data_IF_006370699218
#
_entry.id   IF_006370699218
#
_cell.length_a   1.000
_cell.length_b   1.000
_cell.length_c   1.000
_cell.angle_alpha   90.00
_cell.angle_beta   90.00
_cell.angle_gamma   90.00
#
_symmetry.space_group_name_H-M   'P 1'
#
loop_
_entity.id
_entity.type
_entity.pdbx_description
1 polymer ?
#
# COMPACT_ATOMS: atom_id res chain seq x y z
N UNK A 1 38.26 14.55 -32.49
CA UNK A 1 38.86 15.40 -31.05
C UNK A 1 37.52 15.60 -30.72
N UNK A 2 37.60 14.57 -29.22
CA UNK A 2 36.23 15.04 -28.41
C UNK A 2 36.87 16.07 -27.25
N UNK A 3 36.04 17.14 -27.04
CA UNK A 3 36.33 18.04 -26.00
C UNK A 3 35.91 17.81 -24.59
N UNK A 4 37.59 16.99 -23.83
CA UNK A 4 36.83 16.85 -22.50
C UNK A 4 36.43 18.30 -21.95
N UNK A 5 35.23 18.39 -21.22
CA UNK A 5 34.83 19.62 -20.44
C UNK A 5 35.38 19.15 -18.96
N UNK A 6 36.24 19.67 -18.55
CA UNK A 6 37.42 19.24 -17.07
C UNK A 6 36.38 21.07 -16.47
N UNK A 7 35.70 20.53 -15.24
CA UNK A 7 34.84 21.11 -14.27
C UNK A 7 35.63 21.21 -13.22
N UNK A 8 36.31 22.10 -12.37
CA UNK A 8 37.25 22.12 -11.63
C UNK A 8 36.82 23.39 -10.90
N UNK A 9 36.14 22.76 -9.41
CA UNK A 9 35.14 23.75 -8.54
C UNK A 9 35.96 23.64 -6.99
N UNK A 10 36.70 25.26 -7.19
CA UNK A 10 37.48 25.46 -5.76
C UNK A 10 37.40 26.64 -4.75
N UNK A 11 37.36 26.55 -3.83
CA UNK A 11 37.06 27.43 -2.38
C UNK A 11 35.13 27.52 -2.51
N UNK A 12 34.46 26.44 -2.31
CA UNK A 12 33.06 26.05 -1.45
C UNK A 12 32.87 26.21 -0.38
N UNK A 13 32.64 26.71 0.48
CA UNK A 13 31.78 26.18 1.76
C UNK A 13 30.70 26.02 1.08
N UNK A 14 30.17 24.75 1.54
CA UNK A 14 28.41 23.72 1.71
C UNK A 14 28.18 23.23 2.59
N UNK A 15 26.78 24.07 3.03
CA UNK A 15 26.08 23.54 4.17
C UNK A 15 25.60 22.14 4.10
N UNK A 16 25.66 21.63 2.79
CA UNK A 16 24.97 20.75 2.43
C UNK A 16 25.39 19.50 1.86
N UNK A 17 24.65 18.35 1.03
CA UNK A 17 25.16 17.52 0.04
C UNK A 17 25.90 18.56 -1.22
N UNK A 18 27.00 17.87 -1.74
CA UNK A 18 27.18 17.87 -3.12
C UNK A 18 27.02 16.46 -4.02
N UNK A 19 26.55 16.24 -5.17
CA UNK A 19 26.12 15.57 -5.49
C UNK A 19 26.49 15.90 -7.52
N UNK A 20 27.22 14.69 -8.20
CA UNK A 20 27.71 14.92 -9.32
C UNK A 20 26.71 14.48 -10.12
N UNK A 21 25.41 14.40 -10.13
CA UNK A 21 23.92 14.25 -10.38
C UNK A 21 22.96 14.07 -9.78
N UNK A 22 21.66 14.08 -10.52
CA UNK A 22 20.73 14.22 -9.77
C UNK A 22 20.20 13.69 -8.07
N UNK A 23 20.02 14.50 -7.53
CA UNK A 23 19.53 14.04 -5.88
C UNK A 23 18.17 14.34 -5.78
N UNK A 24 18.12 13.00 -5.75
CA UNK A 24 16.12 12.55 -5.03
C UNK A 24 16.33 12.92 -3.56
N UNK A 25 15.86 14.11 -3.01
CA UNK A 25 15.50 14.41 -1.97
C UNK A 25 14.30 14.06 -1.48
N UNK A 26 13.79 13.12 -1.30
CA UNK A 26 12.46 12.80 -0.41
C UNK A 26 12.28 12.93 0.80
N UNK A 27 11.88 14.32 0.96
CA UNK A 27 11.51 15.11 2.19
C UNK A 27 10.02 14.18 2.86
N UNK A 28 9.91 13.52 3.89
CA UNK A 28 8.75 12.99 4.28
C UNK A 28 8.36 13.30 5.88
N UNK A 29 8.15 14.69 5.93
CA UNK A 29 7.37 15.52 7.03
C UNK A 29 5.80 14.95 6.61
N UNK A 30 6.07 13.91 7.76
CA UNK A 30 4.35 13.43 7.72
C UNK A 30 4.12 13.59 8.96
N UNK A 31 2.99 15.21 9.45
CA UNK A 31 2.03 15.32 10.81
C UNK A 31 0.75 14.78 10.27
N UNK A 32 0.63 13.89 10.42
CA UNK A 32 -1.00 13.35 10.11
C UNK A 32 -1.47 12.95 11.62
N UNK A 33 -2.50 13.73 12.00
CA UNK A 33 -3.27 13.27 13.32
C UNK A 33 -3.76 11.89 12.89
N UNK A 34 -4.11 10.75 13.61
CA UNK A 34 -4.90 9.66 13.84
C UNK A 34 -6.34 9.89 13.10
N UNK A 35 -6.65 9.18 12.27
CA UNK A 35 -8.04 9.88 11.40
C UNK A 35 -9.30 9.60 12.45
N UNK A 36 -9.85 10.50 12.35
CA UNK A 36 -11.58 10.93 13.31
C UNK A 36 -12.16 10.00 12.96
N UNK A 37 -12.50 9.56 11.42
CA UNK A 37 -13.57 8.64 10.73
C UNK A 37 -13.05 7.27 11.28
N UNK A 38 -11.71 6.82 11.53
CA UNK A 38 -11.59 5.43 11.81
C UNK A 38 -11.54 5.28 13.09
N UNK A 39 -11.83 6.20 14.17
CA UNK A 39 -12.25 6.52 15.24
C UNK A 39 -13.34 6.15 15.56
N UNK A 40 -14.00 6.78 15.07
CA UNK A 40 -15.31 6.87 15.01
C UNK A 40 -16.05 5.31 14.04
N UNK A 41 -15.45 4.76 13.36
CA UNK A 41 -15.84 3.19 12.97
C UNK A 41 -15.37 2.15 14.38
N UNK A 42 -14.35 2.58 14.99
CA UNK A 42 -13.95 1.72 16.11
C UNK A 42 -14.89 1.74 17.27
N UNK A 43 -15.81 3.23 17.79
CA UNK A 43 -16.54 3.32 18.84
C UNK A 43 -17.94 2.68 17.95
N UNK A 44 -18.45 2.83 17.12
CA UNK A 44 -19.49 1.89 16.14
C UNK A 44 -19.68 0.38 16.39
N UNK A 45 -18.28 -0.24 16.04
CA UNK A 45 -17.93 -1.40 15.90
C UNK A 45 -18.05 -2.23 17.33
N UNK A 46 -17.32 -1.69 18.42
CA UNK A 46 -17.73 -2.01 19.65
C UNK A 46 -19.28 -2.17 20.39
N UNK A 47 -19.97 -0.96 19.88
CA UNK A 47 -21.16 -1.29 19.66
C UNK A 47 -22.33 -2.00 19.05
N UNK A 48 -21.90 -2.09 17.89
CA UNK A 48 -22.15 -3.40 17.09
C UNK A 48 -22.42 -4.96 17.32
N UNK A 49 -20.67 -4.70 17.99
CA UNK A 49 -20.66 -6.47 19.00
C UNK A 49 -21.45 -6.90 20.12
N UNK A 50 -21.85 -5.71 21.02
CA UNK A 50 -22.81 -5.91 21.99
C UNK A 50 -24.29 -6.31 21.70
N UNK A 51 -24.82 -5.89 20.84
CA UNK A 51 -26.13 -6.14 20.32
C UNK A 51 -25.59 -7.10 19.32
N UNK A 52 -25.77 -8.64 19.71
CA UNK A 52 -25.81 -9.64 19.06
C UNK A 52 -25.86 -10.00 17.68
N UNK A 53 -24.24 -10.25 16.56
CA UNK A 53 -24.48 -9.76 15.44
C UNK A 53 -24.64 -11.14 14.91
N UNK A 54 -25.61 -11.45 14.20
CA UNK A 54 -26.06 -12.55 13.29
C UNK A 54 -25.65 -12.18 11.50
N UNK A 55 -24.86 -13.67 10.90
CA UNK A 55 -24.83 -13.05 9.45
C UNK A 55 -25.35 -11.79 8.93
N UNK A 56 -24.00 -10.93 8.45
CA UNK A 56 -24.46 -9.98 7.60
C UNK A 56 -23.49 -9.84 6.25
N UNK A 57 -24.02 -9.63 5.57
CA UNK A 57 -24.17 -9.72 4.10
C UNK A 57 -22.69 -8.83 3.83
N UNK A 58 -22.56 -9.04 2.64
CA UNK A 58 -20.58 -8.59 2.72
C UNK A 58 -21.26 -7.43 1.42
N UNK A 59 -21.18 -6.28 1.82
CA UNK A 59 -21.86 -5.09 1.05
C UNK A 59 -21.09 -4.73 -0.36
N UNK A 60 -21.20 -4.04 -1.45
CA UNK A 60 -21.08 -3.90 -2.39
C UNK A 60 -19.75 -3.57 -2.38
N UNK A 61 -19.32 -2.09 -1.75
CA UNK A 61 -18.17 -1.63 -1.70
C UNK A 61 -16.76 -2.82 -1.39
N UNK A 62 -17.32 -3.75 -0.89
CA UNK A 62 -16.22 -4.71 -0.46
C UNK A 62 -16.06 -5.64 -1.51
N UNK A 63 -17.09 -5.74 -1.88
CA UNK A 63 -17.60 -7.00 -2.83
C UNK A 63 -16.65 -6.45 -4.22
N UNK A 64 -16.00 -5.28 -4.42
CA UNK A 64 -15.88 -4.45 -5.16
C UNK A 64 -14.18 -4.72 -5.42
N UNK A 65 -13.49 -4.66 -4.21
CA UNK A 65 -12.03 -5.29 -3.81
C UNK A 65 -11.96 -6.77 -4.05
N UNK A 66 -12.59 -7.87 -3.36
CA UNK A 66 -12.56 -8.59 -3.46
C UNK A 66 -13.26 -9.30 -4.74
N UNK A 67 -13.52 -8.70 -5.66
CA UNK A 67 -13.73 -9.35 -6.87
C UNK A 67 -12.39 -8.81 -7.82
N UNK A 68 -12.29 -9.67 -8.86
CA UNK A 68 -11.19 -9.39 -9.77
C UNK A 68 -11.96 -8.06 -10.76
N UNK A 69 -10.86 -7.59 -10.78
CA UNK A 69 -11.18 -5.77 -12.10
C UNK A 69 -10.75 -6.21 -12.82
N UNK A 70 -11.61 -6.56 -14.30
CA UNK A 70 -10.67 -6.62 -15.47
C UNK A 70 -11.46 -7.48 -16.56
N UNK A 71 -11.48 -7.20 -17.61
CA UNK A 71 -11.51 -7.83 -18.79
C UNK A 71 -10.19 -8.08 -19.84
N UNK A 72 -9.41 -8.07 -18.96
CA UNK A 72 -7.82 -8.07 -19.62
C UNK A 72 -7.71 -9.70 -19.38
N UNK A 73 -7.06 -10.42 -19.64
CA UNK A 73 -6.21 -11.87 -19.83
C UNK A 73 -5.38 -12.04 -18.29
N UNK A 74 -6.03 -12.68 -17.55
CA UNK A 74 -5.96 -13.47 -16.27
C UNK A 74 -4.44 -13.42 -15.80
N UNK A 75 -3.93 -12.75 -15.81
CA UNK A 75 -2.09 -12.75 -15.25
C UNK A 75 -2.21 -12.69 -14.04
N UNK A 76 -1.86 -13.77 -13.38
CA UNK A 76 -1.65 -14.32 -12.22
C UNK A 76 -0.98 -13.21 -11.10
N UNK A 77 -0.88 -13.01 -10.06
CA UNK A 77 0.10 -12.46 -9.13
C UNK A 77 1.70 -12.63 -9.28
N UNK A 78 2.07 -13.58 -9.53
CA UNK A 78 3.36 -14.45 -9.68
C UNK A 78 3.73 -13.61 -10.79
N UNK A 79 2.82 -13.81 -12.40
CA UNK A 79 3.19 -12.81 -13.77
C UNK A 79 3.67 -11.92 -13.44
N UNK A 80 2.18 -10.98 -12.90
CA UNK A 80 2.67 -9.47 -12.65
C UNK A 80 3.58 -8.87 -12.09
N UNK A 81 4.59 -9.59 -10.59
CA UNK A 81 5.80 -9.44 -10.03
C UNK A 81 6.72 -9.58 -10.96
N UNK A 82 6.96 -10.88 -11.45
CA UNK A 82 7.79 -11.06 -12.74
C UNK A 82 8.07 -9.79 -14.16
N UNK A 83 6.89 -9.74 -14.39
CA UNK A 83 7.13 -8.64 -15.19
C UNK A 83 6.96 -7.35 -14.80
N UNK A 84 7.05 -6.75 -13.18
CA UNK A 84 7.25 -5.61 -12.72
C UNK A 84 9.17 -5.97 -12.13
N UNK A 85 9.51 -6.94 -11.83
CA UNK A 85 11.17 -7.78 -11.74
C UNK A 85 11.19 -7.81 -10.17
N UNK A 86 10.19 -8.28 -10.19
CA UNK A 86 10.15 -8.11 -8.72
C UNK A 86 10.03 -9.93 -8.11
N UNK A 87 11.07 -10.73 -8.93
CA UNK A 87 10.61 -12.45 -8.99
C UNK A 87 10.69 -13.20 -7.27
N UNK A 88 11.65 -12.63 -6.83
CA UNK A 88 12.43 -12.60 -5.03
C UNK A 88 11.06 -12.83 -4.16
N UNK A 89 10.14 -11.22 -4.25
CA UNK A 89 9.18 -11.38 -3.33
C UNK A 89 8.15 -12.23 -3.82
N UNK A 90 7.77 -13.31 -4.67
CA UNK A 90 6.95 -14.07 -5.18
C UNK A 90 6.40 -15.57 -4.08
N UNK A 91 7.14 -15.70 -3.78
CA UNK A 91 6.59 -16.50 -2.04
C UNK A 91 6.20 -15.97 -1.01
N UNK A 92 6.83 -14.70 -0.65
CA UNK A 92 6.67 -13.89 0.21
C UNK A 92 5.08 -13.31 -0.01
N UNK A 93 5.19 -12.39 -0.92
CA UNK A 93 3.44 -11.90 -1.37
C UNK A 93 2.53 -12.83 -1.68
N UNK A 94 2.90 -14.13 -1.92
CA UNK A 94 1.74 -15.18 -2.14
C UNK A 94 1.39 -15.54 -0.61
N UNK A 95 2.53 -15.60 0.82
CA UNK A 95 2.01 -15.84 1.66
C UNK A 95 1.36 -15.02 2.40
N UNK A 96 1.41 -13.36 2.68
CA UNK A 96 1.37 -12.31 2.91
C UNK A 96 -0.18 -11.97 2.20
N UNK A 97 -0.27 -12.60 1.30
CA UNK A 97 -1.95 -12.35 0.61
C UNK A 97 -2.67 -13.10 1.28
N UNK A 98 -2.45 -14.14 1.50
CA UNK A 98 -3.36 -15.07 1.40
C UNK A 98 -3.49 -15.29 3.33
N UNK A 99 -2.92 -14.81 3.95
CA UNK A 99 -2.76 -14.63 5.32
C UNK A 99 -3.61 -13.50 5.75
N UNK A 100 -3.39 -12.28 4.84
CA UNK A 100 -4.39 -11.22 4.56
C UNK A 100 -5.86 -11.44 4.29
N UNK A 101 -6.20 -12.07 3.21
CA UNK A 101 -7.29 -12.69 2.96
C UNK A 101 -8.02 -13.53 3.97
N UNK A 102 -7.76 -14.40 4.47
CA UNK A 102 -8.11 -14.69 5.61
C UNK A 102 -8.69 -13.82 6.57
N UNK A 103 -7.89 -12.86 7.04
CA UNK A 103 -8.21 -11.96 8.07
C UNK A 103 -9.47 -10.94 7.37
N UNK A 104 -8.96 -11.01 6.45
CA UNK A 104 -10.03 -9.93 5.87
C UNK A 104 -11.75 -10.64 5.98
N UNK A 105 -11.77 -12.10 5.55
CA UNK A 105 -12.64 -12.77 6.12
C UNK A 105 -13.69 -12.74 7.39
N UNK A 106 -12.47 -13.15 7.85
CA UNK A 106 -12.68 -12.98 9.24
C UNK A 106 -13.03 -12.01 10.49
N UNK A 107 -12.51 -10.80 10.14
CA UNK A 107 -13.36 -9.62 10.11
C UNK A 107 -13.99 -9.24 9.48
N UNK A 108 -15.20 -9.04 8.48
CA UNK A 108 -15.85 -8.76 7.70
C UNK A 108 -17.12 -9.60 8.02
N UNK A 109 -16.96 -10.93 8.37
CA UNK A 109 -18.34 -12.17 8.20
C UNK A 109 -19.63 -11.44 8.82
N UNK A 110 -19.74 -10.88 10.11
CA UNK A 110 -20.41 -10.73 11.08
C UNK A 110 -20.30 -8.65 11.21
N UNK A 111 -20.37 -7.96 10.98
CA UNK A 111 -20.05 -6.82 11.35
C UNK A 111 -19.52 -5.93 10.12
N UNK A 112 -21.20 -4.95 9.29
CA UNK A 112 -20.77 -4.02 8.40
C UNK A 112 -19.85 -3.10 8.73
N UNK A 113 -19.91 -2.37 10.20
CA UNK A 113 -18.99 -1.22 10.73
C UNK A 113 -17.39 -2.10 9.94
N UNK A 114 -17.04 -2.95 10.59
CA UNK A 114 -15.84 -4.15 10.12
C UNK A 114 -15.60 -3.80 8.64
N UNK A 115 -16.77 -4.21 8.13
CA UNK A 115 -16.63 -4.28 6.70
C UNK A 115 -16.22 -2.91 6.18
N UNK A 116 -16.89 -1.59 6.53
CA UNK A 116 -16.36 -0.10 6.58
C UNK A 116 -15.45 0.05 6.79
N UNK A 117 -14.84 -0.63 7.66
CA UNK A 117 -13.17 -0.12 8.37
C UNK A 117 -12.14 -0.99 7.28
N UNK A 118 -12.92 -2.23 7.28
CA UNK A 118 -11.79 -3.00 5.66
C UNK A 118 -11.37 -2.12 4.02
N UNK A 119 -12.89 -1.59 3.97
CA UNK A 119 -12.92 -0.48 2.55
C UNK A 119 -11.65 0.20 2.55
N UNK A 120 -12.22 0.93 3.91
CA UNK A 120 -11.77 2.14 4.33
C UNK A 120 -9.59 2.25 3.81
N UNK A 121 -9.44 1.08 4.60
CA UNK A 121 -8.05 1.18 4.64
C UNK A 121 -7.76 0.10 3.19
N UNK A 122 -8.32 -0.05 2.53
CA UNK A 122 -7.96 -1.27 1.07
C UNK A 122 -8.31 0.27 0.20
N UNK A 123 -9.07 1.19 0.45
CA UNK A 123 -9.22 2.17 -0.79
C UNK A 123 -7.77 3.40 -0.35
N UNK A 124 -7.66 3.30 0.95
CA UNK A 124 -6.20 3.99 1.18
C UNK A 124 -5.36 3.51 0.62
N UNK A 125 -4.62 2.39 0.61
CA UNK A 125 -3.66 1.57 0.43
C UNK A 125 -3.43 1.56 -1.34
N UNK A 126 -4.78 1.88 -1.76
CA UNK A 126 -5.15 1.15 -3.47
C UNK A 126 -4.84 2.61 -3.93
N UNK A 127 -5.31 3.67 -3.64
CA UNK A 127 -4.90 5.28 -3.57
C UNK A 127 -3.94 5.82 -3.32
N UNK A 128 -3.15 5.42 -2.32
CA UNK A 128 -1.38 5.39 -2.00
C UNK A 128 -0.68 4.62 -2.74
N UNK A 129 -1.15 3.84 -3.40
CA UNK A 129 -0.18 2.80 -4.45
C UNK A 129 -0.59 3.57 -5.99
N UNK A 130 -1.91 3.95 -6.46
CA UNK A 130 -1.64 4.50 -7.68
C UNK A 130 -1.34 5.77 -7.78
N UNK A 131 -1.16 6.62 -6.45
CA UNK A 131 -1.11 8.18 -6.94
C UNK A 131 0.67 8.14 -6.85
N UNK A 132 1.05 7.85 -6.03
CA UNK A 132 2.95 7.75 -5.60
C UNK A 132 3.66 6.69 -5.98
N UNK A 133 3.60 4.97 -5.79
CA UNK A 133 4.17 4.59 -6.06
C UNK A 133 3.84 3.99 -7.53
N UNK A 134 2.97 4.19 -8.18
CA UNK A 134 2.66 3.01 -9.70
C UNK A 134 3.28 4.52 -10.69
N UNK A 135 3.28 5.70 -10.35
CA UNK A 135 4.11 6.60 -11.44
C UNK A 135 5.62 6.21 -11.22
N UNK A 136 6.32 5.85 -10.31
CA UNK A 136 7.43 6.13 -9.91
C UNK A 136 8.21 4.67 -10.59
N UNK A 137 7.41 3.70 -10.91
CA UNK A 137 7.10 2.50 -11.46
C UNK A 137 7.24 2.54 -13.01
N UNK A 138 6.69 3.36 -12.91
CA UNK A 138 6.61 3.83 -15.06
C UNK A 138 7.98 4.74 -15.17
N UNK A 139 8.21 5.02 -14.07
CA UNK A 139 9.60 5.98 -14.13
C UNK A 139 10.83 4.96 -14.28
N UNK A 140 10.59 3.96 -14.01
CA UNK A 140 11.68 3.33 -14.19
C UNK A 140 12.68 3.40 -12.46
N UNK A 141 12.24 3.67 -11.62
CA UNK A 141 12.53 3.63 -10.72
C UNK A 141 12.97 2.26 -9.74
N UNK A 142 14.49 2.58 -9.06
CA UNK A 142 14.66 0.92 -8.61
C UNK A 142 14.33 0.27 -7.63
N UNK A 143 14.30 -0.80 -7.28
CA UNK A 143 13.58 -1.71 -6.60
C UNK A 143 13.51 -1.22 -4.91
N UNK A 144 14.56 -0.67 -4.75
CA UNK A 144 14.81 0.04 -3.46
C UNK A 144 14.14 1.17 -3.51
N UNK A 145 14.40 2.11 -4.27
CA UNK A 145 13.21 3.12 -3.97
C UNK A 145 11.71 3.16 -3.80
N UNK A 146 11.42 2.11 -5.13
CA UNK A 146 10.08 1.73 -4.74
C UNK A 146 9.15 0.78 -3.45
N UNK A 147 10.25 0.14 -2.66
CA UNK A 147 10.34 -0.30 -1.62
C UNK A 147 9.99 0.88 -0.33
N UNK A 148 11.43 1.65 -0.50
CA UNK A 148 11.11 2.99 0.32
C UNK A 148 10.23 3.26 0.49
N UNK A 149 9.60 3.88 -0.41
CA UNK A 149 8.08 4.54 -1.06
C UNK A 149 6.90 3.60 -0.22
N UNK A 150 6.85 2.74 -0.87
CA UNK A 150 5.71 2.09 -0.11
C UNK A 150 5.91 1.78 1.27
N UNK A 151 6.80 2.01 1.92
CA UNK A 151 7.17 1.61 3.19
C UNK A 151 6.71 3.37 3.68
N UNK A 152 7.53 4.13 3.47
CA UNK A 152 6.97 5.71 4.34
C UNK A 152 5.57 6.43 3.23
N UNK A 153 4.89 6.25 2.26
CA UNK A 153 3.94 6.59 1.65
C UNK A 153 2.65 5.69 1.90
N UNK A 154 2.31 4.42 2.07
CA UNK A 154 1.84 3.30 2.82
C UNK A 154 1.90 2.78 3.83
N UNK A 155 2.27 2.11 4.37
CA UNK A 155 2.96 1.24 5.45
C UNK A 155 2.81 2.34 6.54
N UNK A 156 3.86 2.98 6.81
CA UNK A 156 3.65 4.09 7.79
C UNK A 156 2.60 5.15 8.25
N UNK A 157 1.89 5.71 7.17
CA UNK A 157 0.83 6.41 7.07
C UNK A 157 -0.78 5.55 7.32
N UNK A 158 -0.85 4.41 6.77
CA UNK A 158 -1.76 3.52 6.90
C UNK A 158 -1.59 3.11 8.43
N UNK A 159 -0.65 2.43 9.02
CA UNK A 159 -0.21 2.51 10.73
C UNK A 159 -0.78 3.06 11.74
N UNK A 160 -0.42 4.54 10.98
CA UNK A 160 -0.74 5.61 11.76
C UNK A 160 -1.95 5.86 11.93
N UNK A 161 -2.80 5.57 11.07
CA UNK A 161 -3.86 6.05 11.05
C UNK A 161 -4.82 5.27 11.58
N UNK A 162 -4.50 3.66 11.34
CA UNK A 162 -5.16 2.50 12.12
C UNK A 162 -4.93 2.76 13.71
N UNK A 163 -4.38 3.43 14.47
CA UNK A 163 -4.09 4.30 15.78
C UNK A 163 -4.46 2.77 16.70
N UNK A 164 -5.66 3.00 17.33
CA UNK A 164 -5.92 1.76 18.25
C UNK A 164 -5.70 0.20 17.55
N UNK A 165 -6.12 0.11 16.19
CA UNK A 165 -5.98 -1.03 15.88
C UNK A 165 -6.09 -2.33 16.35
N UNK A 166 -8.02 -2.33 16.29
CA UNK A 166 -8.76 -3.52 16.79
C UNK A 166 -8.41 -4.57 16.11
N UNK A 167 -8.14 -4.59 14.36
CA UNK A 167 -8.06 -5.95 13.80
C UNK A 167 -6.51 -6.33 14.37
N UNK A 168 -5.76 -5.84 14.86
CA UNK A 168 -4.57 -5.78 15.15
C UNK A 168 -3.67 -6.18 13.55
N UNK A 169 -3.73 -5.08 12.41
CA UNK A 169 -3.27 -5.19 11.51
C UNK A 169 -1.71 -5.21 11.36
N UNK A 170 -0.82 -5.51 11.22
CA UNK A 170 0.47 -5.43 10.85
C UNK A 170 1.12 -4.85 9.69
N UNK A 171 2.63 -4.54 9.61
CA UNK A 171 2.99 -4.09 8.39
C UNK A 171 2.59 -4.97 7.33
N UNK A 172 2.96 -6.36 7.90
CA UNK A 172 2.97 -7.52 6.99
C UNK A 172 1.63 -7.70 6.39
N UNK A 173 0.33 -7.37 7.14
CA UNK A 173 -1.01 -7.46 6.93
C UNK A 173 -1.40 -6.07 5.46
N UNK A 174 -0.32 -4.96 5.74
CA UNK A 174 -0.55 -4.06 4.89
C UNK A 174 -0.13 -4.10 3.63
N UNK A 175 1.41 -5.41 3.76
CA UNK A 175 2.01 -5.57 2.35
C UNK A 175 1.00 -6.68 1.74
N UNK A 176 0.28 -7.40 2.60
CA UNK A 176 -1.06 -8.30 2.48
C UNK A 176 -2.22 -7.10 1.07
N UNK A 177 -2.35 -6.53 1.44
CA UNK A 177 -3.72 -5.92 1.23
C UNK A 177 -2.63 -5.35 -0.35
N UNK A 178 -1.49 -5.14 -0.58
CA UNK A 178 -0.73 -4.83 -1.94
C UNK A 178 -1.26 -5.73 -2.70
N UNK A 179 -0.47 -7.02 -2.14
CA UNK A 179 -0.60 -8.38 -2.98
C UNK A 179 -2.16 -8.25 -3.36
N UNK A 180 -2.73 -8.52 -1.83
CA UNK A 180 -4.32 -8.64 -2.24
C UNK A 180 -4.61 -7.84 -3.59
N UNK A 181 -4.80 -7.07 -3.54
CA UNK A 181 -5.63 -5.53 -4.84
C UNK A 181 -4.59 -6.16 -5.97
N UNK A 182 -3.43 -6.38 -5.84
CA UNK A 182 -2.88 -6.65 -7.48
C UNK A 182 -3.03 -8.04 -8.09
N UNK A 183 -3.56 -8.87 -6.86
CA UNK A 183 -4.07 -10.14 -7.65
C UNK A 183 -5.55 -10.09 -8.17
N UNK A 184 -6.18 -9.38 -7.31
CA UNK A 184 -7.63 -8.80 -7.37
C UNK A 184 -7.76 -7.53 -8.93
N UNK A 185 -6.50 -7.19 -9.80
CA UNK A 185 -6.04 -6.55 -10.50
C UNK A 185 -6.91 -4.94 -10.33
N UNK A 186 -6.89 -4.63 -8.94
CA UNK A 186 -6.99 -3.15 -8.65
C UNK A 186 -5.20 -2.33 -8.68
N UNK A 187 -4.33 -3.22 -8.41
CA UNK A 187 -3.21 -2.64 -8.88
C UNK A 187 -2.59 -2.80 -9.60
N UNK A 188 -1.06 -2.42 -10.27
CA UNK A 188 -0.63 -2.94 -11.60
C UNK A 188 0.71 -2.70 -11.23
N UNK A 189 1.91 -3.38 -11.59
CA UNK A 189 3.53 -3.10 -11.63
C UNK A 189 4.12 -3.00 -12.81
N UNK A 190 3.05 -2.75 -13.57
CA UNK A 190 3.96 -2.90 -15.20
C UNK A 190 2.97 -1.39 -15.73
N UNK A 191 3.82 -0.97 -16.61
CA UNK A 191 3.12 -0.43 -17.58
C UNK A 191 2.08 -0.79 -18.18
#
# INVERSE_FOLDING_TARGET
>A
MAIENQVEVKDTQIGGDLTGRDKIVLDFSTKQAQSAYLKNLYEKFEKEKQDNPDFKEICEDLNYFTTQNGKEEIIGLKNKLEAGKRQELIKYATEVKERFHKKLIATSQYSLVAQDINIHILAKVKTAFVMEVYSMIIEGQSPNVINLLIRERIINPVMQELGINIFKYTEEDIMGMIFFLTGNCHIKWTR
#
